data_IF_004969272170
#
_entry.id   IF_004969272170
#
_cell.length_a   1.000
_cell.length_b   1.000
_cell.length_c   1.000
_cell.angle_alpha   90.00
_cell.angle_beta   90.00
_cell.angle_gamma   90.00
#
_symmetry.space_group_name_H-M   'P 1'
#
loop_
_entity.id
_entity.type
_entity.pdbx_description
1 polymer ?
#
# COMPACT_ATOMS: atom_id res chain seq x y z
N UNK A 1 0.91 17.50 -0.76
CA UNK A 1 1.14 16.26 -1.23
C UNK A 1 0.20 15.47 -1.77
N UNK A 2 0.36 15.35 -3.35
CA UNK A 2 -0.75 13.99 -3.58
C UNK A 2 -0.45 12.91 -3.61
N UNK A 3 -1.55 12.81 -2.97
CA UNK A 3 -1.65 10.91 -2.13
C UNK A 3 -1.49 10.07 -3.49
N UNK A 4 -2.08 10.63 -4.95
CA UNK A 4 -1.94 9.40 -6.00
C UNK A 4 -0.13 9.33 -6.23
N UNK A 5 -0.03 10.58 -6.45
CA UNK A 5 1.89 10.82 -6.68
C UNK A 5 2.40 10.12 -5.49
N UNK A 6 2.13 10.09 -4.38
CA UNK A 6 3.24 8.85 -3.28
C UNK A 6 2.58 7.70 -3.63
N UNK A 7 1.91 6.98 -3.98
CA UNK A 7 1.19 5.64 -4.81
C UNK A 7 1.84 5.37 -5.73
N UNK A 8 1.94 6.33 -6.94
CA UNK A 8 3.11 6.12 -7.79
C UNK A 8 4.18 5.99 -7.68
N UNK A 9 4.90 7.08 -6.94
CA UNK A 9 6.33 6.75 -6.95
C UNK A 9 6.28 5.68 -5.76
N UNK A 10 5.77 5.45 -4.89
CA UNK A 10 5.58 3.90 -4.38
C UNK A 10 6.31 2.38 -5.20
N UNK A 11 4.57 2.74 -5.79
CA UNK A 11 4.92 1.54 -7.10
C UNK A 11 5.96 0.75 -8.16
N UNK A 12 7.06 2.27 -8.57
CA UNK A 12 7.43 2.44 -9.14
C UNK A 12 8.86 2.08 -8.24
N UNK A 13 9.11 2.62 -6.89
CA UNK A 13 10.27 2.30 -6.33
C UNK A 13 10.00 0.45 -6.00
N UNK A 14 8.64 0.16 -6.02
CA UNK A 14 8.94 -1.44 -5.53
C UNK A 14 9.94 -2.29 -6.48
N UNK A 15 8.98 -1.76 -8.40
CA UNK A 15 9.72 -2.78 -9.24
C UNK A 15 11.10 -2.71 -9.28
N UNK A 16 12.27 -1.55 -8.96
CA UNK A 16 13.64 -1.65 -8.54
C UNK A 16 13.47 -1.94 -7.53
N UNK A 17 13.08 -2.00 -6.12
CA UNK A 17 13.81 -2.64 -4.81
C UNK A 17 13.17 -4.66 -5.02
N UNK A 18 12.32 -4.87 -5.97
CA UNK A 18 12.29 -5.84 -6.27
C UNK A 18 13.28 -7.00 -7.44
N UNK A 19 13.37 -5.78 -8.11
CA UNK A 19 14.54 -5.81 -9.01
C UNK A 19 16.16 -6.51 -8.58
N UNK A 20 16.43 -5.56 -7.69
CA UNK A 20 17.70 -5.64 -6.63
C UNK A 20 17.55 -6.62 -5.78
N UNK A 21 16.43 -6.90 -5.13
CA UNK A 21 16.67 -7.97 -4.21
C UNK A 21 17.06 -9.46 -5.08
N UNK A 22 15.87 -9.16 -6.11
CA UNK A 22 16.33 -10.85 -7.25
C UNK A 22 17.54 -10.95 -7.82
N UNK A 23 18.38 -9.69 -7.91
CA UNK A 23 19.71 -9.60 -8.38
C UNK A 23 20.48 -9.81 -7.35
N UNK A 24 20.84 -9.86 -5.70
CA UNK A 24 21.48 -9.85 -5.04
C UNK A 24 20.40 -10.59 -3.72
N UNK A 25 19.65 -11.83 -3.66
CA UNK A 25 18.85 -12.61 -2.72
C UNK A 25 19.61 -11.93 -1.49
N UNK A 26 19.04 -11.39 -0.73
CA UNK A 26 19.47 -11.57 1.19
C UNK A 26 18.29 -10.53 1.39
N UNK A 27 18.55 -10.47 3.35
CA UNK A 27 17.86 -9.54 4.27
C UNK A 27 17.78 -8.06 3.86
N UNK A 28 19.05 -7.50 3.48
CA UNK A 28 19.05 -6.05 3.47
C UNK A 28 18.41 -5.28 1.89
N UNK A 29 18.63 -6.32 1.12
CA UNK A 29 17.91 -6.34 -0.32
C UNK A 29 16.72 -6.24 -0.15
N UNK A 30 15.99 -7.17 0.32
CA UNK A 30 14.53 -7.48 1.33
C UNK A 30 13.72 -6.15 1.36
N UNK A 31 14.87 -5.29 2.27
CA UNK A 31 14.35 -4.32 3.09
C UNK A 31 13.99 -3.25 1.83
N UNK A 32 14.90 -3.27 0.49
CA UNK A 32 14.71 -2.20 -0.10
C UNK A 32 13.69 -2.56 -1.17
N UNK A 33 12.77 -3.66 -1.26
CA UNK A 33 11.81 -4.21 -2.10
C UNK A 33 10.11 -3.96 -0.70
N UNK A 34 10.37 -4.32 0.24
CA UNK A 34 9.13 -3.96 1.43
C UNK A 34 8.75 -2.81 1.70
N UNK A 35 10.12 -1.83 1.70
CA UNK A 35 9.83 -0.76 2.38
C UNK A 35 8.97 0.21 1.23
N UNK A 36 9.04 0.19 0.12
CA UNK A 36 8.33 0.90 -0.99
C UNK A 36 7.34 0.15 -0.85
N UNK A 37 6.83 -1.18 -0.72
CA UNK A 37 5.51 -2.13 -0.91
C UNK A 37 4.71 -1.43 0.44
N UNK A 38 5.37 -1.22 1.62
CA UNK A 38 4.56 -1.01 2.55
C UNK A 38 4.25 0.41 2.57
N UNK A 39 4.97 1.47 1.85
CA UNK A 39 4.51 2.66 1.67
C UNK A 39 3.01 3.09 0.60
N UNK A 40 3.56 2.20 -0.73
CA UNK A 40 2.43 2.67 -1.29
C UNK A 40 1.31 1.90 -1.08
N UNK A 41 1.13 0.79 0.28
CA UNK A 41 -0.27 0.14 -0.02
C UNK A 41 -0.84 0.96 1.03
N UNK A 42 -0.04 1.86 2.24
CA UNK A 42 -0.73 2.42 2.92
C UNK A 42 -0.63 3.94 2.18
N UNK A 43 -0.90 3.91 1.18
CA UNK A 43 -1.13 5.48 0.49
C UNK A 43 -2.60 4.61 -0.10
N UNK A 44 -2.56 4.06 -0.75
CA UNK A 44 -3.71 3.30 -1.28
C UNK A 44 -5.03 2.88 -0.51
N UNK A 45 -4.87 2.73 0.68
CA UNK A 45 -5.76 2.33 1.90
C UNK A 45 -6.11 3.89 1.92
N UNK A 46 -5.85 4.38 2.01
CA UNK A 46 -5.51 5.99 2.25
C UNK A 46 -6.65 6.85 1.82
N UNK A 47 -6.39 6.37 0.23
CA UNK A 47 -6.68 7.07 -0.96
C UNK A 47 -8.05 6.41 -0.62
N UNK A 48 -8.46 4.95 -0.64
CA UNK A 48 -10.20 4.34 -0.31
C UNK A 48 -10.59 5.27 0.62
N UNK A 49 -10.06 5.10 1.89
CA UNK A 49 -10.79 6.02 3.12
C UNK A 49 -10.96 7.37 2.62
N UNK A 50 -10.55 7.66 2.19
CA UNK A 50 -11.18 9.54 1.34
C UNK A 50 -11.93 9.15 0.87
N UNK A 51 -11.90 8.41 -0.42
CA UNK A 51 -13.25 8.14 -1.19
C UNK A 51 -14.64 7.63 -0.19
N UNK A 52 -14.35 6.89 0.15
CA UNK A 52 -15.50 6.13 0.93
C UNK A 52 -15.99 6.37 2.46
N UNK A 53 -15.24 7.15 2.97
CA UNK A 53 -15.82 7.45 4.58
C UNK A 53 -15.81 9.23 4.47
N UNK A 54 -14.22 9.67 4.53
CA UNK A 54 -14.43 11.28 5.18
C UNK A 54 -12.87 11.49 4.48
N UNK A 55 -12.82 13.08 3.82
CA UNK A 55 -11.69 13.44 3.38
C UNK A 55 -10.70 13.60 4.54
N UNK A 56 -10.79 13.86 5.48
CA UNK A 56 -10.07 14.69 6.71
C UNK A 56 -9.85 13.81 7.37
N UNK A 57 -10.68 12.60 7.59
CA UNK A 57 -10.34 11.46 8.23
C UNK A 57 -8.97 10.60 7.71
N UNK A 58 -9.06 10.43 6.68
CA UNK A 58 -8.45 10.09 5.38
C UNK A 58 -6.70 10.59 5.46
N UNK A 59 -7.28 11.85 5.63
CA UNK A 59 -5.85 12.56 4.92
C UNK A 59 -4.68 12.37 7.09
N UNK A 60 -5.50 12.99 7.76
CA UNK A 60 -4.91 12.23 9.15
C UNK A 60 -4.74 10.66 9.45
N UNK A 61 -5.15 9.96 8.72
CA UNK A 61 -5.11 8.15 8.75
C UNK A 61 -3.41 8.19 8.34
N UNK A 62 -2.98 9.19 6.91
CA UNK A 62 -1.73 8.49 6.52
C UNK A 62 -0.81 8.46 6.73
N UNK A 63 -0.67 9.55 7.92
CA UNK A 63 0.94 9.83 8.59
C UNK A 63 1.06 8.25 9.69
N UNK A 64 -0.19 7.83 10.34
CA UNK A 64 -0.21 6.46 11.37
C UNK A 64 0.08 5.54 10.44
N UNK A 65 -0.65 5.23 9.42
CA UNK A 65 -0.08 3.91 8.77
C UNK A 65 1.13 3.84 8.17
N UNK A 66 1.57 4.98 7.53
CA UNK A 66 2.75 5.03 7.40
C UNK A 66 4.01 4.85 7.89
N UNK A 67 3.53 5.57 8.96
CA UNK A 67 4.21 4.94 10.12
C UNK A 67 4.64 3.78 10.75
N UNK A 68 3.59 3.35 10.77
CA UNK A 68 3.28 1.71 11.16
C UNK A 68 3.78 0.82 10.36
N UNK A 69 3.47 0.94 8.98
CA UNK A 69 4.12 -0.15 7.73
C UNK A 69 5.41 0.04 7.80
N UNK A 70 6.51 1.33 7.81
CA UNK A 70 7.63 1.21 8.03
C UNK A 70 8.46 0.88 8.84
N UNK A 71 7.67 0.96 10.38
CA UNK A 71 8.46 1.22 11.69
C UNK A 71 7.77 -1.00 11.47
N UNK A 72 6.95 -1.97 11.15
CA UNK A 72 6.91 -2.97 11.02
C UNK A 72 8.29 -3.80 10.41
N UNK A 73 8.57 -3.29 9.13
CA UNK A 73 9.63 -3.76 7.97
C UNK A 73 11.04 -3.82 9.07
N UNK A 74 11.21 -2.66 9.92
CA UNK A 74 12.37 -2.55 11.05
C UNK A 74 12.37 -3.59 11.36
N UNK A 75 10.91 -3.70 12.14
CA UNK A 75 10.73 -4.57 13.24
C UNK A 75 11.02 -6.10 12.84
N UNK A 76 10.67 -6.34 11.57
CA UNK A 76 11.05 -7.51 10.92
C UNK A 76 12.45 -7.82 10.86
N UNK A 77 13.19 -6.49 10.53
CA UNK A 77 14.74 -6.66 9.79
C UNK A 77 15.59 -6.56 11.90
N UNK A 78 14.87 -6.45 13.10
CA UNK A 78 15.52 -6.57 13.90
C UNK A 78 15.45 -7.71 14.48
N UNK A 79 13.99 -8.12 14.90
CA UNK A 79 13.50 -9.23 15.50
C UNK A 79 13.03 -10.49 14.46
N UNK A 80 13.54 -10.46 13.61
CA UNK A 80 13.18 -11.52 12.29
C UNK A 80 11.83 -12.31 12.65
N UNK A 81 10.90 -11.44 12.86
CA UNK A 81 9.46 -11.82 12.59
C UNK A 81 8.42 -10.49 11.72
N UNK A 82 8.16 -11.57 10.60
CA UNK A 82 7.27 -10.72 9.62
C UNK A 82 5.53 -11.04 10.04
N UNK A 83 5.39 -11.25 10.93
CA UNK A 83 3.74 -11.12 11.28
C UNK A 83 3.52 -9.47 11.43
N UNK A 84 3.78 -8.62 11.93
CA UNK A 84 3.36 -7.52 11.89
C UNK A 84 3.23 -6.97 10.32
N UNK A 85 4.22 -6.95 9.83
CA UNK A 85 4.26 -6.50 8.18
C UNK A 85 3.42 -7.38 7.93
N UNK A 86 3.38 -8.34 7.74
CA UNK A 86 2.11 -9.74 6.93
C UNK A 86 0.65 -8.92 7.61
N UNK A 87 0.37 -8.40 9.02
CA UNK A 87 -0.90 -7.71 8.86
C UNK A 87 -0.99 -6.67 8.29
N UNK A 88 -0.35 -5.78 8.43
CA UNK A 88 -0.24 -4.47 7.79
C UNK A 88 -0.24 -4.54 6.15
N UNK A 89 0.38 -5.59 5.78
CA UNK A 89 -0.17 -5.29 4.06
C UNK A 89 -1.43 -6.38 3.84
N UNK A 90 -1.57 -7.17 3.94
CA UNK A 90 -2.37 -8.30 4.05
C UNK A 90 -4.04 -7.63 4.01
N UNK A 91 -3.90 -6.74 5.72
CA UNK A 91 -5.45 -6.18 5.89
C UNK A 91 -5.24 -5.18 5.04
N UNK A 92 -5.01 -4.11 4.86
CA UNK A 92 -5.40 -2.99 3.88
C UNK A 92 -5.66 -3.38 2.51
N UNK A 93 -4.78 -4.61 1.91
CA UNK A 93 -5.37 -5.09 0.10
C UNK A 93 -6.27 -5.99 0.11
N UNK A 94 -7.32 -6.14 0.89
CA UNK A 94 -8.49 -6.91 1.51
C UNK A 94 -9.26 -6.00 1.70
N UNK A 95 -8.95 -5.05 2.67
CA UNK A 95 -9.95 -3.79 2.51
C UNK A 95 -9.84 -3.32 1.84
N UNK A 96 -8.90 -3.04 0.80
CA UNK A 96 -9.43 -2.14 -0.69
C UNK A 96 -10.37 -3.11 -1.28
N UNK A 97 -10.27 -4.48 -1.19
CA UNK A 97 -10.85 -4.85 -2.72
C UNK A 97 -12.31 -4.94 -1.71
N UNK A 98 -12.34 -5.21 -0.61
CA UNK A 98 -13.92 -5.24 -0.14
C UNK A 98 -14.80 -3.71 -0.22
N UNK A 99 -13.52 -3.05 -0.39
CA UNK A 99 -14.29 -1.79 0.10
C UNK A 99 -14.62 -1.11 -1.51
N UNK A 100 -13.37 -1.66 -2.79
CA UNK A 100 -13.86 -1.58 -4.33
C UNK A 100 -15.47 -2.18 -4.54
N UNK A 101 -15.56 -3.26 -3.50
CA UNK A 101 -16.69 -4.60 -4.41
C UNK A 101 -18.06 -3.75 -3.32
N UNK A 102 -17.93 -3.37 -2.03
CA UNK A 102 -18.95 -3.46 -0.48
C UNK A 102 -19.69 -1.77 -1.15
N UNK A 103 -18.35 -1.29 -1.51
CA UNK A 103 -18.95 0.28 -0.76
C UNK A 103 -19.12 0.64 -1.73
N UNK A 104 -20.34 2.14 -2.67
CA UNK A 104 -20.25 2.69 -3.78
C UNK A 104 -19.37 3.50 -3.69
N UNK A 105 -19.13 3.59 -4.59
CA UNK A 105 -18.30 5.23 -4.55
C UNK A 105 -18.76 6.63 -4.71
N UNK A 106 -18.30 7.37 -3.58
CA UNK A 106 -19.08 8.68 -3.63
C UNK A 106 -19.00 9.94 -4.75
N UNK A 107 -17.78 9.83 -5.62
CA UNK A 107 -17.57 10.55 -6.39
C UNK A 107 -17.93 9.95 -7.82
N UNK A 108 -18.51 10.78 -8.86
CA UNK A 108 -18.47 10.60 -10.38
C UNK A 108 -17.80 10.03 -10.51
N UNK A 109 -17.77 8.49 -11.56
CA UNK A 109 -16.49 8.15 -12.13
C UNK A 109 -14.95 7.12 -11.35
N UNK A 110 -15.32 6.75 -9.99
CA UNK A 110 -14.86 5.86 -8.96
C UNK A 110 -14.97 4.74 -9.57
N UNK A 111 -15.61 4.04 -11.06
CA UNK A 111 -15.71 2.90 -11.50
C UNK A 111 -14.64 2.35 -12.04
N UNK A 112 -13.79 3.54 -12.85
CA UNK A 112 -12.54 3.37 -13.90
C UNK A 112 -11.34 2.69 -13.25
N UNK A 113 -11.25 2.38 -12.19
CA UNK A 113 -10.64 1.66 -10.71
C UNK A 113 -10.64 -0.03 -11.17
N UNK A 114 -12.30 0.19 -11.29
CA UNK A 114 -12.93 -1.15 -11.25
C UNK A 114 -12.36 -1.63 -12.73
N UNK A 115 -12.56 -1.35 -13.53
CA UNK A 115 -11.90 -1.22 -15.21
C UNK A 115 -10.87 -1.98 -15.09
N UNK A 116 -10.06 -1.17 -14.59
CA UNK A 116 -8.45 -1.17 -14.65
C UNK A 116 -7.97 -2.29 -14.08
N UNK A 117 -8.75 -2.60 -12.81
CA UNK A 117 -8.34 -4.16 -11.93
C UNK A 117 -8.87 -5.35 -12.58
N UNK A 118 -10.07 -4.88 -13.33
CA UNK A 118 -10.57 -5.72 -13.91
C UNK A 118 -9.47 -6.75 -15.12
N UNK A 119 -9.11 -5.62 -15.96
CA UNK A 119 -8.31 -5.83 -17.02
C UNK A 119 -7.07 -6.18 -16.76
N UNK A 120 -6.16 -5.72 -15.25
CA UNK A 120 -4.96 -6.59 -15.06
C UNK A 120 -5.18 -7.82 -14.52
N UNK A 121 -6.14 -8.61 -14.27
CA UNK A 121 -6.38 -9.53 -14.06
C UNK A 121 -6.64 -10.64 -15.33
N UNK A 122 -6.64 -10.27 -16.48
CA UNK A 122 -6.71 -10.94 -17.88
C UNK A 122 -5.56 -10.96 -18.44
#
# INVERSE_FOLDING_TARGET
MDMFLQFYIGIAAVAFGSSYYHLKPNDATLVWDRLPMAIAMAGILTIFVIERVDDRRGVYSLIPFVLASVASVFYWRYYDDLRPYAILETVPSVAVVLMAIVVPPRYTHSSYWLWAAGLYIT
#
